data_IF_875964488944
#
_entry.id   IF_875964488944
#
_cell.length_a   1.000
_cell.length_b   1.000
_cell.length_c   1.000
_cell.angle_alpha   90.00
_cell.angle_beta   90.00
_cell.angle_gamma   90.00
#
_symmetry.space_group_name_H-M   'P 1'
#
loop_
_entity.id
_entity.type
_entity.pdbx_description
1 polymer ?
#
# COMPACT_ATOMS: atom_id res chain seq x y z
N UNK A 1 -22.52 10.77 -13.50
CA UNK A 1 -21.67 11.64 -12.96
C UNK A 1 -20.39 10.68 -13.02
N UNK A 2 -19.49 10.72 -13.88
CA UNK A 2 -18.42 9.69 -13.62
C UNK A 2 -17.67 10.31 -12.56
N UNK A 3 -17.67 9.71 -11.21
CA UNK A 3 -16.29 10.15 -10.82
C UNK A 3 -15.08 9.38 -11.29
N UNK A 4 -13.98 11.01 -11.48
CA UNK A 4 -12.88 10.32 -11.78
C UNK A 4 -12.01 9.78 -10.49
N UNK A 5 -11.79 8.50 -10.31
CA UNK A 5 -11.20 8.05 -9.36
C UNK A 5 -9.63 8.94 -9.86
N UNK A 6 -9.18 9.43 -8.62
CA UNK A 6 -8.25 10.32 -8.93
C UNK A 6 -7.67 9.47 -7.75
N UNK A 7 -6.36 8.57 -8.26
CA UNK A 7 -5.52 7.59 -7.70
C UNK A 7 -4.50 8.70 -6.88
N UNK A 8 -3.89 8.82 -5.58
CA UNK A 8 -3.16 9.06 -4.96
C UNK A 8 -1.84 7.92 -4.44
N UNK A 9 -0.36 8.32 -4.39
CA UNK A 9 0.50 7.88 -3.91
C UNK A 9 0.66 8.02 -2.41
N UNK A 10 0.69 6.16 -1.32
CA UNK A 10 1.08 6.40 -0.13
C UNK A 10 2.36 5.80 -0.17
N UNK A 11 3.17 6.52 0.64
CA UNK A 11 4.66 5.66 0.88
C UNK A 11 4.31 5.37 2.66
N UNK A 12 4.56 3.74 2.64
CA UNK A 12 4.78 3.12 4.37
C UNK A 12 6.24 3.15 4.53
N UNK A 13 6.51 3.90 5.67
CA UNK A 13 7.93 3.90 6.28
C UNK A 13 8.07 3.45 7.87
N UNK A 14 8.30 2.08 7.60
CA UNK A 14 8.89 1.14 9.01
C UNK A 14 9.79 2.15 10.25
N UNK A 15 8.77 2.80 11.25
CA UNK A 15 10.28 3.85 12.02
C UNK A 15 11.34 3.15 12.62
N UNK A 16 11.64 1.75 12.64
CA UNK A 16 12.63 0.94 13.15
C UNK A 16 13.70 1.42 12.25
N UNK A 17 12.97 0.59 11.23
CA UNK A 17 14.39 0.44 10.30
C UNK A 17 14.62 1.56 9.17
N UNK A 18 13.44 2.53 8.71
CA UNK A 18 12.96 3.01 7.67
C UNK A 18 13.00 2.20 6.50
N UNK A 19 12.90 1.26 6.35
CA UNK A 19 12.34 0.44 5.49
C UNK A 19 11.16 1.50 4.64
N UNK A 20 11.10 1.12 3.27
CA UNK A 20 9.64 1.78 2.76
C UNK A 20 8.94 1.10 1.69
N UNK A 21 7.96 1.12 1.57
CA UNK A 21 7.30 0.10 0.30
C UNK A 21 6.12 1.43 0.22
N UNK A 22 6.38 1.74 -1.23
CA UNK A 22 5.38 2.34 -1.86
C UNK A 22 4.30 1.53 -2.42
N UNK A 23 3.02 2.26 -2.50
CA UNK A 23 1.38 1.81 -3.34
C UNK A 23 0.93 3.14 -3.73
N UNK A 24 0.91 2.79 -5.27
CA UNK A 24 0.41 3.82 -6.34
C UNK A 24 -0.70 4.26 -6.75
N UNK A 25 -1.62 3.28 -6.22
CA UNK A 25 -3.31 3.03 -6.62
C UNK A 25 -4.00 3.17 -5.43
N UNK A 26 -3.41 3.66 -4.69
CA UNK A 26 -4.70 4.07 -2.94
C UNK A 26 -5.41 5.14 -3.81
N UNK A 27 -6.85 4.62 -3.17
CA UNK A 27 -8.34 5.43 -3.37
C UNK A 27 -8.36 6.63 -2.95
N UNK A 28 -8.15 8.26 -4.25
CA UNK A 28 -8.00 9.49 -3.48
C UNK A 28 -9.14 9.60 -2.53
N UNK A 29 -10.52 9.32 -2.78
CA UNK A 29 -11.73 9.64 -1.79
C UNK A 29 -10.92 9.47 -0.16
N UNK A 30 -9.69 8.54 -0.07
CA UNK A 30 -9.71 8.00 1.56
C UNK A 30 -8.93 9.80 1.65
N UNK A 31 -9.09 9.75 3.18
CA UNK A 31 -7.99 10.70 3.47
C UNK A 31 -6.99 10.06 4.38
N UNK A 32 -5.91 10.22 3.91
CA UNK A 32 -4.67 9.89 4.73
C UNK A 32 -3.49 10.88 5.07
N UNK A 33 -3.04 11.23 5.94
CA UNK A 33 -2.16 11.74 7.08
C UNK A 33 -1.22 11.02 7.46
N UNK A 34 0.22 12.54 7.04
CA UNK A 34 1.33 11.35 7.75
C UNK A 34 1.04 11.25 9.19
N UNK A 35 2.06 10.24 9.57
CA UNK A 35 1.56 9.72 11.28
C UNK A 35 0.52 9.03 11.31
N UNK A 36 -0.38 8.70 10.48
CA UNK A 36 -1.70 7.79 10.04
C UNK A 36 -0.70 5.86 10.23
N UNK A 37 -1.15 5.23 11.11
CA UNK A 37 -0.68 3.62 10.89
C UNK A 37 -1.54 2.98 9.89
N UNK A 38 -1.10 2.23 9.21
CA UNK A 38 -1.80 1.85 8.29
C UNK A 38 -0.96 0.11 8.45
N UNK A 39 -1.71 -1.39 7.79
CA UNK A 39 -1.57 -2.58 8.44
C UNK A 39 -0.65 -3.47 6.67
N UNK A 40 0.12 -4.09 6.93
CA UNK A 40 0.79 -4.70 5.75
C UNK A 40 0.70 -6.31 5.89
N UNK A 41 -0.20 -6.87 5.04
CA UNK A 41 0.13 -8.04 3.93
C UNK A 41 0.65 -8.92 3.67
N UNK A 42 1.71 -9.82 3.83
CA UNK A 42 2.96 -10.08 2.80
C UNK A 42 2.87 -11.25 2.56
N UNK A 43 2.61 -11.37 1.48
CA UNK A 43 2.90 -13.42 1.05
C UNK A 43 3.86 -13.26 -0.06
N UNK A 44 4.41 -14.19 0.18
CA UNK A 44 5.27 -14.45 -0.85
C UNK A 44 5.28 -15.08 -2.21
N UNK A 45 5.77 -14.74 -3.37
CA UNK A 45 5.43 -14.93 -4.44
C UNK A 45 6.69 -15.71 -5.26
N UNK A 46 6.37 -16.46 -6.60
CA UNK A 46 7.48 -17.06 -7.16
C UNK A 46 7.67 -17.32 -8.64
N UNK A 47 6.61 -16.68 -9.51
CA UNK A 47 5.90 -16.58 -11.02
C UNK A 47 6.40 -15.46 -11.50
N UNK A 48 7.16 -14.06 -10.48
CA UNK A 48 8.18 -12.92 -11.44
C UNK A 48 9.03 -12.89 -10.78
N UNK A 49 9.94 -12.96 -11.82
CA UNK A 49 11.34 -12.47 -12.02
C UNK A 49 11.74 -11.11 -11.06
N UNK A 50 12.79 -11.18 -10.08
CA UNK A 50 13.22 -9.96 -10.14
C UNK A 50 12.33 -9.20 -8.38
N UNK A 51 11.41 -10.32 -8.38
CA UNK A 51 10.07 -10.01 -7.05
C UNK A 51 9.72 -11.23 -6.24
N UNK A 52 10.26 -10.99 -5.35
CA UNK A 52 9.56 -12.03 -4.25
C UNK A 52 8.53 -12.13 -3.29
N UNK A 53 8.10 -10.89 -3.45
CA UNK A 53 6.82 -10.66 -2.20
C UNK A 53 5.69 -9.79 -2.87
N UNK A 54 4.72 -9.97 -2.69
CA UNK A 54 3.41 -9.15 -2.53
C UNK A 54 2.73 -8.99 -1.60
N UNK A 55 2.84 -7.46 -1.22
CA UNK A 55 2.92 -6.63 -0.04
C UNK A 55 1.46 -5.80 -0.12
N UNK A 56 0.10 -5.68 0.66
CA UNK A 56 -1.05 -5.07 0.48
C UNK A 56 -0.72 -4.52 1.59
N UNK A 57 -1.46 -3.16 1.50
CA UNK A 57 -1.82 -1.71 2.21
C UNK A 57 -3.32 -2.01 2.76
N UNK A 58 -3.63 -2.19 3.96
CA UNK A 58 -4.44 -2.29 4.69
C UNK A 58 -5.05 -1.22 5.42
N UNK A 59 -6.42 -0.84 5.86
CA UNK A 59 -6.46 0.32 7.02
C UNK A 59 -6.88 -0.76 8.39
N UNK A 60 -7.22 0.21 9.19
CA UNK A 60 -8.00 -0.35 10.47
C UNK A 60 -8.96 -1.49 10.71
N UNK A 61 -9.39 -1.28 10.01
CA UNK A 61 -10.83 -2.18 9.54
C UNK A 61 -10.29 -3.37 8.72
N UNK A 62 -9.02 -3.80 8.14
CA UNK A 62 -8.66 -5.23 7.22
C UNK A 62 -9.06 -5.21 5.66
N UNK A 63 -9.64 -3.43 5.52
CA UNK A 63 -10.06 -3.00 3.73
C UNK A 63 -8.77 -3.28 3.27
N UNK A 64 -8.78 -3.57 2.06
CA UNK A 64 -7.14 -3.34 1.13
C UNK A 64 -7.00 -2.17 0.73
N UNK A 65 -6.57 -1.58 0.61
CA UNK A 65 -6.04 0.06 0.02
C UNK A 65 -5.41 -0.31 -1.49
N UNK A 66 -4.69 -1.20 -1.45
CA UNK A 66 -3.60 -0.91 -2.88
C UNK A 66 -2.58 -2.21 -2.71
N UNK A 67 -1.87 -2.66 -3.34
CA UNK A 67 -0.61 -3.81 -3.24
C UNK A 67 0.52 -3.17 -4.03
N UNK A 68 1.51 -4.11 -3.78
CA UNK A 68 2.40 -3.89 -4.87
C UNK A 68 4.07 -5.26 -4.51
N UNK A 69 4.94 -5.38 -5.34
CA UNK A 69 5.32 -6.18 -5.95
C UNK A 69 6.78 -5.72 -5.00
N UNK A 70 7.55 -6.24 -4.26
CA UNK A 70 8.47 -6.27 -3.92
C UNK A 70 9.85 -7.02 -4.22
#
# INVERSE_FOLDING_TARGET
MIKNLAWKGVTVEEKGTQGRVYFGRVNGDIEINPGDTFYLGIRPIYEIEDKTMRVTLYNSEDKPLDWTLV
#
